data_IF_748338794535
#
_entry.id   IF_748338794535
#
_cell.length_a   1.000
_cell.length_b   1.000
_cell.length_c   1.000
_cell.angle_alpha   90.00
_cell.angle_beta   90.00
_cell.angle_gamma   90.00
#
_symmetry.space_group_name_H-M   'P 1'
#
loop_
_entity.id
_entity.type
_entity.pdbx_description
1 polymer ?
#
# COMPACT_ATOMS: atom_id res chain seq x y z
N UNK A 1 -3.12 -4.30 -9.70
CA UNK A 1 -3.78 -4.94 -8.58
C UNK A 1 -3.86 -5.85 -7.36
N UNK A 2 -3.60 -6.70 -7.97
CA UNK A 2 -2.89 -7.80 -6.99
C UNK A 2 -1.84 -7.61 -6.09
N UNK A 3 -0.67 -7.70 -6.53
CA UNK A 3 0.67 -7.75 -6.21
C UNK A 3 0.69 -6.53 -4.74
N UNK A 4 0.19 -5.42 -5.30
CA UNK A 4 -0.58 -4.21 -4.24
C UNK A 4 -0.69 -5.00 -2.89
N UNK A 5 -1.52 -5.95 -2.91
CA UNK A 5 -2.14 -6.17 -2.11
C UNK A 5 -1.53 -7.34 -0.95
N UNK A 6 -0.44 -8.23 -2.14
CA UNK A 6 0.25 -9.49 -1.52
C UNK A 6 1.57 -8.20 -0.96
N UNK A 7 2.02 -7.58 -1.27
CA UNK A 7 3.00 -7.03 -0.81
C UNK A 7 2.72 -6.25 0.58
N UNK A 8 1.50 -5.82 0.55
CA UNK A 8 1.24 -5.25 1.63
C UNK A 8 0.61 -5.69 2.92
N UNK A 9 -0.29 -7.11 2.14
CA UNK A 9 -0.17 -8.35 3.36
C UNK A 9 1.03 -8.85 4.02
N UNK A 10 2.23 -9.56 2.97
CA UNK A 10 3.23 -9.79 3.54
C UNK A 10 4.17 -8.88 4.38
N UNK A 11 4.19 -7.37 3.89
CA UNK A 11 4.51 -6.29 4.59
C UNK A 11 3.83 -6.33 6.31
N UNK A 12 2.48 -6.64 6.23
CA UNK A 12 2.26 -6.33 7.49
C UNK A 12 2.46 -7.57 8.33
N UNK A 13 2.76 -8.97 7.98
CA UNK A 13 3.07 -9.95 9.15
C UNK A 13 2.30 -11.15 8.68
N UNK A 14 0.67 -10.91 7.92
CA UNK A 14 -0.37 -11.62 7.57
C UNK A 14 -1.42 -11.27 8.52
N UNK A 15 -2.03 -12.44 8.62
CA UNK A 15 -3.21 -12.33 10.12
C UNK A 15 -4.45 -11.99 9.29
N UNK A 16 -5.32 -11.05 10.26
CA UNK A 16 -6.68 -10.21 9.75
C UNK A 16 -6.42 -9.15 9.41
N UNK A 17 -6.60 -8.69 7.92
CA UNK A 17 -6.30 -7.48 7.38
C UNK A 17 -7.67 -7.21 6.98
N UNK A 18 -8.06 -5.65 6.62
CA UNK A 18 -9.13 -4.95 6.27
C UNK A 18 -8.26 -4.43 4.63
N UNK A 19 -8.95 -4.43 3.50
CA UNK A 19 -8.81 -3.71 2.45
C UNK A 19 -9.64 -2.83 2.01
N UNK A 20 -9.06 -1.49 2.15
CA UNK A 20 -10.37 -0.04 1.44
C UNK A 20 -9.48 -0.15 0.18
N UNK A 21 -10.44 -0.22 -0.42
CA UNK A 21 -9.96 0.38 -2.03
C UNK A 21 -11.35 1.12 -2.65
N UNK A 22 -10.92 1.85 -3.48
CA UNK A 22 -12.32 2.61 -4.64
C UNK A 22 -13.18 1.75 -4.84
N UNK A 23 -14.55 2.58 -5.19
CA UNK A 23 -15.51 2.11 -5.26
C UNK A 23 -15.52 0.75 -6.40
N UNK A 24 -14.95 1.79 -7.34
CA UNK A 24 -14.45 1.31 -8.82
C UNK A 24 -13.32 0.03 -8.95
N UNK A 25 -12.53 -0.16 -8.38
CA UNK A 25 -11.63 -1.46 -7.96
C UNK A 25 -12.28 -2.26 -6.97
N UNK A 26 -12.67 -1.67 -5.73
CA UNK A 26 -13.78 -2.97 -5.50
C UNK A 26 -13.91 -3.80 -5.99
N UNK A 27 -15.00 -3.47 -7.06
CA UNK A 27 -16.12 -4.44 -7.89
C UNK A 27 -14.93 -5.35 -8.72
N UNK A 28 -13.53 -5.41 -8.87
CA UNK A 28 -12.54 -5.61 -9.51
C UNK A 28 -11.85 -6.51 -8.42
N UNK A 29 -11.85 -6.52 -7.51
CA UNK A 29 -11.50 -7.60 -7.11
C UNK A 29 -12.28 -8.96 -6.23
N UNK A 30 -11.91 -9.68 -7.59
CA UNK A 30 -12.64 -11.23 -6.94
C UNK A 30 -12.41 -12.00 -6.41
N UNK A 31 -10.83 -12.12 -6.07
CA UNK A 31 -10.12 -13.22 -5.97
C UNK A 31 -9.21 -13.01 -4.68
N UNK A 32 -10.16 -12.04 -3.49
CA UNK A 32 -9.47 -12.06 -2.32
C UNK A 32 -8.99 -13.52 -1.40
N UNK A 33 -9.39 -14.30 -1.80
CA UNK A 33 -9.63 -15.76 -1.21
C UNK A 33 -8.08 -16.62 -1.70
N UNK A 34 -8.06 -16.06 -3.17
CA UNK A 34 -6.58 -16.48 -3.68
C UNK A 34 -5.03 -15.22 -2.98
N UNK A 35 -5.43 -14.62 -3.27
CA UNK A 35 -4.52 -13.23 -2.84
C UNK A 35 -4.03 -13.71 -1.07
N UNK A 36 -5.25 -13.98 -0.19
CA UNK A 36 -5.05 -14.45 1.40
C UNK A 36 -4.18 -15.66 1.25
N UNK A 37 -4.10 -17.12 0.72
CA UNK A 37 -3.85 -18.08 0.52
C UNK A 37 -2.28 -17.56 -0.10
N UNK A 38 -2.16 -16.62 -0.98
CA UNK A 38 -0.57 -16.85 -1.37
C UNK A 38 -0.22 -15.84 -0.10
N UNK A 39 -0.39 -14.89 0.57
CA UNK A 39 0.29 -14.04 1.45
C UNK A 39 0.55 -14.85 3.00
N UNK A 40 -0.67 -15.89 3.21
CA UNK A 40 -0.20 -17.39 4.01
C UNK A 40 0.54 -17.96 3.59
N UNK A 41 0.69 -18.06 2.26
CA UNK A 41 2.03 -19.53 1.79
C UNK A 41 3.46 -18.35 2.34
N UNK A 42 3.46 -17.07 1.79
CA UNK A 42 4.27 -16.50 2.38
C UNK A 42 5.29 -15.76 3.53
N UNK A 43 4.38 -15.82 4.04
CA UNK A 43 3.89 -15.28 5.43
C UNK A 43 4.40 -16.48 6.87
N UNK A 44 3.81 -17.51 6.45
CA UNK A 44 3.64 -18.68 7.37
C UNK A 44 2.19 -18.45 8.20
N UNK A 45 1.53 -17.48 8.37
CA UNK A 45 0.44 -17.12 9.38
C UNK A 45 -0.56 -17.32 8.30
N UNK A 46 -2.04 -17.63 9.23
CA UNK A 46 -3.13 -17.66 8.22
C UNK A 46 -3.69 -16.13 8.12
N UNK A 47 -4.06 -15.81 6.95
CA UNK A 47 -4.32 -14.46 6.45
C UNK A 47 -5.32 -14.51 6.47
N UNK A 48 -6.55 -13.56 6.77
CA UNK A 48 -8.08 -13.94 6.31
C UNK A 48 -8.03 -12.13 5.74
N UNK A 49 -8.56 -11.85 4.34
CA UNK A 49 -8.85 -10.01 3.50
C UNK A 49 -10.57 -10.07 3.68
N UNK A 50 -10.73 -8.99 4.37
CA UNK A 50 -11.81 -8.36 4.32
C UNK A 50 -11.73 -7.23 3.61
N UNK A 51 -12.72 -6.66 2.87
CA UNK A 51 -13.24 -5.59 1.91
C UNK A 51 -13.48 -4.70 3.01
N UNK A 52 -13.28 -3.80 3.44
CA UNK A 52 -13.88 -2.63 4.15
C UNK A 52 -15.06 -1.96 3.69
N UNK A 53 -16.47 -1.76 4.06
CA UNK A 53 -17.16 -0.89 3.75
C UNK A 53 -16.59 0.68 3.45
N UNK A 54 -16.00 1.03 4.13
CA UNK A 54 -15.52 2.26 3.97
C UNK A 54 -14.90 2.81 2.48
N UNK A 55 -14.75 3.34 1.99
CA UNK A 55 -14.30 3.56 0.18
C UNK A 55 -13.12 4.61 0.71
N UNK A 56 -11.94 4.47 -0.15
CA UNK A 56 -10.92 5.83 -0.03
C UNK A 56 -11.30 6.61 -1.56
N UNK A 57 -11.11 7.68 -1.51
CA UNK A 57 -11.23 8.59 -2.81
C UNK A 57 -9.40 8.73 -2.94
N UNK A 58 -8.93 7.64 -4.01
CA UNK A 58 -7.92 7.61 -4.54
C UNK A 58 -7.90 7.62 -6.13
N UNK A 59 -6.90 8.01 -6.83
CA UNK A 59 -7.10 8.25 -8.31
C UNK A 59 -6.89 6.07 -8.47
N UNK A 60 -6.13 5.47 -7.72
CA UNK A 60 -5.61 4.17 -7.68
C UNK A 60 -5.64 3.64 -6.44
N UNK A 61 -5.25 2.21 -6.44
CA UNK A 61 -4.29 1.39 -5.57
C UNK A 61 -5.47 0.92 -4.35
N UNK A 62 -4.60 0.63 -3.20
CA UNK A 62 -5.20 -0.01 -2.10
C UNK A 62 -4.49 0.44 -0.85
N UNK A 63 -5.47 0.35 0.28
CA UNK A 63 -4.87 0.37 1.58
C UNK A 63 -5.12 -0.89 2.32
N UNK A 64 -3.81 -0.90 3.14
CA UNK A 64 -4.28 -2.66 3.67
C UNK A 64 -4.35 -1.66 5.06
N UNK A 65 -5.52 -2.89 6.39
CA UNK A 65 -5.24 -2.24 7.53
C UNK A 65 -5.55 -3.68 8.32
N UNK A 66 -4.50 -3.85 9.90
CA UNK A 66 -4.80 -4.92 10.59
C UNK A 66 -6.32 -4.79 11.24
N UNK A 67 -7.01 -5.70 11.52
CA UNK A 67 -7.77 -5.25 12.16
C UNK A 67 -7.42 -4.89 13.46
N UNK A 68 -6.74 -4.80 13.92
CA UNK A 68 -6.58 -4.31 15.39
C UNK A 68 -5.97 -2.81 15.25
N UNK A 69 -6.33 -2.38 13.94
CA UNK A 69 -5.88 -0.93 13.28
C UNK A 69 -4.38 0.21 14.01
N UNK A 70 -4.08 -1.39 14.41
CA UNK A 70 -2.51 -0.84 14.92
C UNK A 70 -1.52 -0.26 13.48
N UNK A 71 -1.66 -1.46 12.56
CA UNK A 71 -0.66 -1.01 11.26
C UNK A 71 -1.63 -0.90 9.88
N UNK A 72 -1.18 0.54 9.49
CA UNK A 72 -1.90 0.77 8.03
C UNK A 72 -0.99 0.71 6.81
N UNK A 73 -0.95 0.33 5.59
CA UNK A 73 0.23 0.60 4.83
C UNK A 73 -0.33 1.29 4.14
N UNK A 74 -0.40 2.00 2.86
CA UNK A 74 -1.15 2.69 2.13
C UNK A 74 -0.23 2.63 0.70
N UNK A 75 -0.76 2.15 0.33
CA UNK A 75 -0.09 1.53 -1.53
C UNK A 75 -1.12 2.25 -2.48
N UNK A 76 -1.83 3.67 -2.24
CA UNK A 76 -2.21 4.06 -3.24
C UNK A 76 -1.25 4.87 -4.58
N UNK A 77 -1.97 4.92 -4.93
CA UNK A 77 -1.21 5.22 -6.53
C UNK A 77 -0.29 7.21 -6.26
N UNK A 78 -1.36 7.65 -5.33
CA UNK A 78 -1.23 8.72 -4.66
C UNK A 78 0.10 9.15 -4.15
N UNK A 79 0.09 7.71 -3.14
CA UNK A 79 1.12 8.10 -2.22
C UNK A 79 2.47 7.46 -2.51
N UNK A 80 2.20 6.50 -3.83
CA UNK A 80 3.37 6.39 -4.38
C UNK A 80 4.01 7.52 -4.84
N UNK A 81 3.39 7.98 -5.74
CA UNK A 81 4.09 9.37 -6.68
C UNK A 81 4.58 9.97 -6.06
N UNK A 82 3.63 10.40 -4.60
CA UNK A 82 4.43 11.73 -3.57
C UNK A 82 5.52 11.41 -2.75
N UNK A 83 5.88 10.13 -2.44
CA UNK A 83 6.44 9.99 -1.99
C UNK A 83 7.64 9.94 -3.02
N UNK A 84 7.68 9.25 -4.28
CA UNK A 84 8.91 10.03 -5.71
C UNK A 84 8.82 11.48 -5.39
N UNK A 85 8.05 11.85 -5.41
CA UNK A 85 8.18 13.10 -5.78
C UNK A 85 9.06 13.88 -4.78
N UNK A 86 8.74 13.83 -3.56
CA UNK A 86 9.50 13.91 -2.30
C UNK A 86 11.03 13.94 -2.31
N UNK A 87 11.50 12.68 -2.59
CA UNK A 87 13.13 11.71 -3.16
C UNK A 87 13.36 12.98 -4.55
N UNK A 88 12.44 12.86 -5.43
CA UNK A 88 13.22 14.16 -6.58
C UNK A 88 13.14 15.75 -6.10
N UNK A 89 12.59 16.02 -5.56
CA UNK A 89 12.79 17.22 -4.57
C UNK A 89 14.46 17.13 -3.57
N UNK A 90 14.69 16.32 -2.85
CA UNK A 90 15.28 16.13 -2.13
C UNK A 90 16.99 16.43 -3.00
N UNK A 91 16.82 15.55 -4.03
CA UNK A 91 17.53 15.61 -5.13
C UNK A 91 17.90 16.37 -5.49
N UNK A 92 17.31 17.15 -6.61
CA UNK A 92 17.43 17.98 -7.21
C UNK A 92 17.86 19.42 -6.05
N UNK A 93 17.29 19.65 -5.31
CA UNK A 93 18.10 20.56 -4.08
C UNK A 93 19.14 20.15 -3.78
N UNK A 94 19.45 19.05 -3.74
CA UNK A 94 20.68 18.70 -3.12
C UNK A 94 21.97 19.12 -4.32
N UNK A 95 21.44 18.56 -5.22
CA UNK A 95 22.48 19.20 -6.63
C UNK A 95 22.75 20.84 -7.02
N UNK A 96 21.38 21.44 -6.96
CA UNK A 96 20.90 22.61 -6.96
C UNK A 96 21.65 23.50 -5.88
N UNK A 97 21.97 22.92 -4.69
CA UNK A 97 22.04 23.69 -3.08
C UNK A 97 23.63 23.05 -2.86
N UNK A 98 24.63 22.33 -3.64
CA UNK A 98 25.76 21.73 -3.50
C UNK A 98 26.51 22.61 -3.77
N UNK A 99 26.61 23.88 -4.84
CA UNK A 99 27.55 24.57 -5.59
C UNK A 99 27.66 25.67 -4.92
N UNK A 100 26.58 26.28 -3.77
CA UNK A 100 26.35 27.34 -2.82
C UNK A 100 27.03 27.21 -1.74
N UNK A 101 27.53 26.20 -1.48
CA UNK A 101 27.92 26.18 0.39
C UNK A 101 29.54 26.16 0.35
N UNK A 102 30.48 26.51 -1.07
CA UNK A 102 31.51 26.58 -1.13
C UNK A 102 32.18 27.94 -0.81
N UNK A 103 31.22 28.91 -1.01
CA UNK A 103 31.94 30.12 -1.31
C UNK A 103 31.53 31.23 0.21
#
# INVERSE_FOLDING_TARGET
MRELIIESGVALGGGDLLIKARKEDAAKLKDLTAIAKEITKKCGTKCTLKLAKDRITALGGVVLQTADSSVTINNTFDARLEQEYRHIRTAVAAKLFEEKASS
#
